data_IF_948034097323
#
_entry.id   IF_948034097323
#
_cell.length_a   1.000
_cell.length_b   1.000
_cell.length_c   1.000
_cell.angle_alpha   90.00
_cell.angle_beta   90.00
_cell.angle_gamma   90.00
#
_symmetry.space_group_name_H-M   'P 1'
#
loop_
_entity.id
_entity.type
_entity.pdbx_description
1 polymer ?
#
# COMPACT_ATOMS: atom_id res chain seq x y z
N UNK A 1 -20.74 -6.99 16.10
CA UNK A 1 -22.14 -6.58 15.29
C UNK A 1 -22.38 -6.89 14.03
N UNK A 2 -20.99 -7.27 13.15
CA UNK A 2 -21.06 -7.13 12.04
C UNK A 2 -21.70 -8.30 10.69
N UNK A 3 -21.65 -9.46 11.94
CA UNK A 3 -22.74 -10.32 11.17
C UNK A 3 -23.60 -10.26 11.59
N UNK A 4 -24.61 -9.15 12.39
CA UNK A 4 -25.90 -8.57 11.75
C UNK A 4 -26.06 -7.69 10.88
N UNK A 5 -24.94 -6.98 10.44
CA UNK A 5 -25.42 -6.66 8.65
C UNK A 5 -25.68 -7.53 7.86
N UNK A 6 -25.23 -8.93 7.82
CA UNK A 6 -25.20 -10.15 6.77
C UNK A 6 -26.55 -10.58 7.31
N UNK A 7 -26.70 -10.69 8.34
CA UNK A 7 -28.58 -11.17 9.29
C UNK A 7 -29.61 -10.22 8.42
N UNK A 8 -29.10 -9.32 8.51
CA UNK A 8 -30.19 -8.05 8.06
C UNK A 8 -31.02 -8.16 6.51
N UNK A 9 -29.88 -8.61 6.02
CA UNK A 9 -30.41 -8.76 4.48
C UNK A 9 -31.12 -10.10 3.87
N UNK A 10 -30.69 -11.29 5.32
CA UNK A 10 -30.92 -12.48 5.04
C UNK A 10 -32.64 -12.94 5.09
N UNK A 11 -33.31 -11.84 5.96
CA UNK A 11 -34.64 -11.80 6.50
C UNK A 11 -35.88 -11.19 5.22
N UNK A 12 -35.05 -10.97 4.65
CA UNK A 12 -36.26 -10.06 3.15
C UNK A 12 -35.94 -10.92 1.85
N UNK A 13 -34.91 -11.46 1.74
CA UNK A 13 -34.81 -12.54 -0.05
C UNK A 13 -35.82 -13.68 1.10
N UNK A 14 -36.09 -14.40 -0.09
CA UNK A 14 -36.32 -15.56 -0.59
C UNK A 14 -35.33 -16.83 -0.78
N UNK A 15 -35.61 -17.85 0.24
CA UNK A 15 -34.38 -18.73 0.26
C UNK A 15 -33.70 -19.08 -0.78
N UNK A 16 -34.35 -19.18 -1.59
CA UNK A 16 -33.84 -19.65 -3.28
C UNK A 16 -32.71 -18.21 -3.45
N UNK A 17 -33.18 -17.34 -3.16
CA UNK A 17 -32.69 -15.86 -3.64
C UNK A 17 -30.91 -15.86 -2.63
N UNK A 18 -30.89 -16.08 -1.46
CA UNK A 18 -30.16 -16.17 -0.48
C UNK A 18 -29.17 -17.57 -1.08
N UNK A 19 -29.63 -18.40 -1.38
CA UNK A 19 -28.48 -19.69 -1.75
C UNK A 19 -28.15 -19.59 -3.02
N UNK A 20 -28.71 -18.47 -4.26
CA UNK A 20 -28.16 -17.89 -5.19
C UNK A 20 -26.93 -16.90 -4.65
N UNK A 21 -27.02 -15.92 -4.09
CA UNK A 21 -26.02 -15.19 -3.83
C UNK A 21 -24.98 -16.00 -2.97
N UNK A 22 -24.85 -16.83 -2.15
CA UNK A 22 -24.05 -17.79 -1.02
C UNK A 22 -23.08 -18.45 -2.53
N UNK A 23 -24.30 -18.83 -3.37
CA UNK A 23 -23.54 -19.76 -4.24
C UNK A 23 -22.06 -18.73 -5.52
N UNK A 24 -22.66 -17.98 -5.78
CA UNK A 24 -22.17 -16.72 -6.48
C UNK A 24 -20.85 -15.88 -5.61
N UNK A 25 -20.90 -15.79 -4.55
CA UNK A 25 -19.98 -15.21 -3.38
C UNK A 25 -19.22 -16.47 -3.12
N UNK A 26 -19.10 -17.52 -3.18
CA UNK A 26 -18.08 -18.63 -2.82
C UNK A 26 -17.46 -18.84 -4.13
N UNK A 27 -18.29 -18.81 -5.56
CA UNK A 27 -17.27 -19.20 -6.94
C UNK A 27 -16.56 -17.45 -6.67
N UNK A 28 -17.19 -16.46 -6.59
CA UNK A 28 -16.63 -15.10 -6.30
C UNK A 28 -14.69 -15.41 -5.72
N UNK A 29 -14.70 -15.95 -4.40
CA UNK A 29 -13.76 -15.97 -3.68
C UNK A 29 -12.88 -17.31 -4.09
N UNK A 30 -13.62 -18.07 -4.47
CA UNK A 30 -12.65 -19.54 -5.30
C UNK A 30 -11.47 -18.97 -6.73
N UNK A 31 -12.37 -17.79 -7.36
CA UNK A 31 -11.82 -17.56 -8.70
C UNK A 31 -10.90 -16.23 -8.16
N UNK A 32 -11.11 -15.55 -7.30
CA UNK A 32 -10.20 -14.85 -6.31
C UNK A 32 -8.76 -15.31 -5.90
N UNK A 33 -8.89 -16.48 -5.31
CA UNK A 33 -8.02 -17.56 -4.64
C UNK A 33 -7.13 -18.15 -5.76
N UNK A 34 -7.83 -18.34 -6.86
CA UNK A 34 -6.97 -18.62 -8.00
C UNK A 34 -6.11 -17.90 -8.23
N UNK A 35 -6.98 -16.45 -8.58
CA UNK A 35 -5.98 -15.48 -9.03
C UNK A 35 -4.71 -15.12 -8.19
N UNK A 36 -4.71 -15.04 -6.78
CA UNK A 36 -4.14 -15.12 -5.87
C UNK A 36 -2.62 -16.37 -6.35
N UNK A 37 -3.59 -17.35 -6.14
CA UNK A 37 -2.65 -18.33 -6.25
C UNK A 37 -1.41 -18.52 -7.55
N UNK A 38 -2.65 -17.82 -9.08
CA UNK A 38 -1.34 -17.59 -9.86
C UNK A 38 -0.17 -16.76 -9.72
N UNK A 39 -0.19 -15.90 -8.82
CA UNK A 39 0.79 -15.07 -9.05
C UNK A 39 2.14 -15.64 -8.76
N UNK A 40 2.82 -15.52 -9.33
CA UNK A 40 4.61 -16.06 -9.75
C UNK A 40 5.36 -14.90 -9.37
N UNK A 41 6.56 -15.00 -10.41
CA UNK A 41 7.90 -14.13 -10.16
C UNK A 41 8.38 -13.94 -11.72
N UNK A 42 7.44 -12.97 -12.67
CA UNK A 42 8.38 -12.56 -13.90
C UNK A 42 9.34 -12.10 -13.61
N UNK A 43 10.04 -12.25 -14.98
CA UNK A 43 10.96 -11.08 -15.54
C UNK A 43 10.31 -9.80 -15.19
N UNK A 44 10.98 -8.79 -14.32
CA UNK A 44 10.35 -7.17 -15.23
C UNK A 44 10.42 -6.79 -16.58
N UNK A 45 9.24 -6.14 -16.74
CA UNK A 45 8.92 -5.68 -17.96
C UNK A 45 8.48 -6.64 -18.75
N UNK A 46 8.65 -7.86 -18.56
CA UNK A 46 8.07 -8.82 -19.48
C UNK A 46 6.72 -9.08 -19.66
N UNK A 47 6.09 -9.66 -20.64
CA UNK A 47 4.59 -9.75 -21.15
C UNK A 47 4.09 -10.76 -19.81
N UNK A 48 4.43 -11.06 -19.14
CA UNK A 48 3.92 -11.79 -18.56
C UNK A 48 4.04 -10.83 -17.08
N UNK A 49 4.84 -9.90 -17.00
CA UNK A 49 4.68 -8.96 -15.85
C UNK A 49 3.02 -8.01 -15.86
N UNK A 50 3.21 -7.37 -17.03
CA UNK A 50 1.84 -6.64 -18.03
C UNK A 50 0.98 -7.32 -17.29
N UNK A 51 0.61 -8.81 -17.33
CA UNK A 51 -0.49 -9.54 -17.10
C UNK A 51 -0.44 -9.56 -15.96
N UNK A 52 0.59 -9.52 -15.20
CA UNK A 52 0.62 -9.61 -13.57
C UNK A 52 0.36 -7.88 -13.08
N UNK A 53 0.61 -6.75 -13.27
CA UNK A 53 0.04 -5.85 -13.26
C UNK A 53 -1.39 -5.56 -13.24
N UNK A 54 -1.94 -6.28 -14.14
CA UNK A 54 -3.64 -6.19 -13.93
C UNK A 54 -4.56 -6.91 -13.48
N UNK A 55 -3.89 -8.77 -13.06
CA UNK A 55 -4.34 -9.48 -11.90
C UNK A 55 -4.24 -8.15 -10.62
N UNK A 56 -3.03 -7.57 -10.00
CA UNK A 56 -2.43 -7.34 -8.75
C UNK A 56 -3.54 -5.74 -8.76
N UNK A 57 -3.91 -5.23 -10.19
CA UNK A 57 -5.06 -3.71 -10.45
C UNK A 57 -6.22 -4.46 -9.34
N UNK A 58 -6.60 -5.83 -10.36
CA UNK A 58 -8.01 -6.34 -9.92
C UNK A 58 -7.91 -6.61 -8.23
N UNK A 59 -6.90 -7.47 -7.62
CA UNK A 59 -6.51 -8.00 -6.53
C UNK A 59 -6.51 -6.89 -5.48
N UNK A 60 -6.02 -5.74 -5.63
CA UNK A 60 -6.08 -4.46 -4.79
C UNK A 60 -6.95 -3.64 -4.65
N UNK A 61 -8.32 -3.39 -6.01
CA UNK A 61 -9.48 -3.29 -5.81
C UNK A 61 -10.32 -3.53 -5.08
N UNK A 62 -10.14 -5.37 -5.07
CA UNK A 62 -10.84 -5.97 -3.86
C UNK A 62 -10.55 -5.58 -2.66
N UNK A 63 -9.45 -5.97 -2.50
CA UNK A 63 -8.48 -5.45 -0.78
C UNK A 63 -9.50 -4.22 -0.69
N UNK A 64 -9.33 -3.16 -1.35
CA UNK A 64 -9.95 -1.63 -1.02
C UNK A 64 -10.80 -1.69 -0.57
N UNK A 65 -12.35 -2.35 -1.33
CA UNK A 65 -13.39 -2.74 -1.28
C UNK A 65 -13.91 -3.46 0.68
N UNK A 66 -13.49 -4.55 0.50
CA UNK A 66 -13.15 -5.17 1.89
C UNK A 66 -12.76 -4.27 2.97
N UNK A 67 -11.99 -3.52 2.36
CA UNK A 67 -11.82 -2.28 3.97
C UNK A 67 -12.60 -0.77 4.28
N UNK A 68 -13.36 -0.91 2.53
CA UNK A 68 -14.41 0.30 3.14
C UNK A 68 -16.07 0.00 3.48
N UNK A 69 -15.81 -1.07 4.56
CA UNK A 69 -17.18 -1.76 4.60
C UNK A 69 -18.44 -1.61 3.96
N UNK A 70 -17.80 -2.04 2.84
CA UNK A 70 -18.53 -2.78 1.48
C UNK A 70 -18.68 -4.47 1.80
N UNK A 71 -19.98 -5.18 2.47
CA UNK A 71 -19.86 -6.29 2.47
C UNK A 71 -19.41 -7.32 1.01
N UNK A 72 -18.81 -8.35 1.13
CA UNK A 72 -18.52 -9.19 0.15
C UNK A 72 -19.20 -9.58 -0.87
N UNK A 73 -20.56 -9.81 -0.93
CA UNK A 73 -22.13 -9.74 -1.58
C UNK A 73 -21.80 -8.30 -2.08
N UNK A 74 -21.69 -7.03 -2.12
CA UNK A 74 -22.03 -5.79 -2.47
C UNK A 74 -20.46 -5.66 -3.64
N UNK A 75 -19.40 -6.31 -3.02
CA UNK A 75 -18.20 -6.28 -4.01
C UNK A 75 -18.50 -7.45 -5.03
N UNK A 76 -18.71 -8.04 -5.21
CA UNK A 76 -19.39 -9.39 -6.40
C UNK A 76 -20.30 -9.07 -6.96
N UNK A 77 -21.62 -7.93 -6.64
CA UNK A 77 -22.39 -8.01 -7.33
C UNK A 77 -21.74 -6.59 -8.17
N UNK A 78 -20.62 -5.71 -7.91
CA UNK A 78 -19.96 -4.62 -8.55
C UNK A 78 -19.48 -4.92 -9.79
N UNK A 79 -18.48 -6.04 -9.77
CA UNK A 79 -17.93 -6.93 -11.00
C UNK A 79 -18.74 -7.73 -11.33
N UNK A 80 -19.81 -8.20 -11.01
CA UNK A 80 -20.62 -9.20 -12.14
C UNK A 80 -21.56 -8.18 -12.54
N UNK A 81 -21.49 -6.90 -11.83
CA UNK A 81 -22.36 -5.79 -13.00
C UNK A 81 -21.85 -5.31 -14.33
N UNK A 82 -20.45 -5.20 -13.81
CA UNK A 82 -19.54 -5.01 -14.48
C UNK A 82 -19.49 -6.00 -16.35
N UNK A 83 -19.54 -7.08 -15.87
CA UNK A 83 -19.43 -8.27 -16.21
C UNK A 83 -20.67 -8.14 -17.46
N UNK A 84 -21.67 -8.23 -16.95
CA UNK A 84 -23.06 -8.45 -17.33
C UNK A 84 -23.11 -7.20 -18.60
N UNK A 85 -22.57 -5.81 -17.82
CA UNK A 85 -22.72 -5.16 -18.92
C UNK A 85 -21.76 -4.98 -19.96
N UNK A 86 -20.93 -5.82 -20.12
CA UNK A 86 -19.41 -6.23 -21.07
C UNK A 86 -20.57 -7.17 -22.41
N UNK A 87 -21.21 -8.21 -21.48
CA UNK A 87 -22.04 -9.31 -22.36
C UNK A 87 -22.85 -8.46 -23.18
N UNK A 88 -24.02 -7.62 -22.61
CA UNK A 88 -25.33 -6.75 -23.06
C UNK A 88 -24.70 -5.97 -23.90
N UNK A 89 -23.40 -5.24 -24.25
CA UNK A 89 -22.71 -4.29 -25.36
C UNK A 89 -21.94 -5.57 -26.32
N UNK A 90 -21.46 -6.43 -25.92
CA UNK A 90 -21.08 -7.80 -27.16
C UNK A 90 -21.97 -8.12 -27.81
N UNK A 91 -23.15 -8.66 -27.31
CA UNK A 91 -24.35 -9.12 -27.91
C UNK A 91 -25.01 -7.90 -29.45
N UNK A 92 -25.30 -6.40 -28.51
CA UNK A 92 -25.42 -5.34 -29.71
C UNK A 92 -24.64 -5.24 -30.69
N UNK A 93 -23.02 -5.40 -30.86
CA UNK A 93 -22.41 -5.36 -31.94
C UNK A 93 -22.74 -6.68 -32.66
N UNK A 94 -23.04 -7.87 -32.48
CA UNK A 94 -23.49 -8.69 -32.72
C UNK A 94 -25.38 -8.76 -33.40
N UNK A 95 -25.83 -7.58 -33.06
CA UNK A 95 -27.14 -7.96 -33.78
C UNK A 95 -27.28 -6.83 -35.29
N UNK A 96 -26.00 -6.35 -35.10
CA UNK A 96 -26.33 -4.92 -36.49
C UNK A 96 -25.54 -5.30 -37.34
N UNK A 97 -24.58 -6.76 -37.46
CA UNK A 97 -24.21 -7.38 -38.29
C UNK A 97 -25.06 -8.28 -39.29
N UNK A 98 -26.14 -9.33 -38.15
CA UNK A 98 -27.00 -10.14 -39.02
C UNK A 98 -27.94 -9.56 -40.09
N UNK A 99 -28.29 -8.77 -40.60
CA UNK A 99 -28.97 -7.75 -41.83
C UNK A 99 -28.45 -7.94 -42.89
N UNK A 100 -28.36 -8.97 -43.44
CA UNK A 100 -28.15 -9.83 -44.94
C UNK A 100 -29.56 -9.41 -45.35
N UNK A 101 -29.90 -7.94 -46.20
CA UNK A 101 -31.50 -8.14 -47.02
C UNK A 101 -31.22 -9.38 -48.21
N UNK A 102 -32.39 -10.58 -47.87
CA UNK A 102 -33.10 -10.97 -48.21
C UNK A 102 -33.84 -10.44 -49.60
N UNK A 103 -33.91 -9.62 -50.97
CA UNK A 103 -34.49 -9.63 -51.75
C UNK A 103 -35.58 -10.47 -52.38
N UNK A 104 -36.60 -10.43 -52.01
CA UNK A 104 -37.68 -10.99 -52.66
C UNK A 104 -38.48 -10.16 -54.07
N UNK A 105 -38.38 -10.23 -55.24
CA UNK A 105 -38.89 -9.14 -56.21
C UNK A 105 -40.03 -9.81 -56.13
N UNK A 106 -41.43 -9.12 -56.52
CA UNK A 106 -42.48 -9.27 -56.89
C UNK A 106 -43.23 -8.60 -56.98
N UNK A 107 -43.86 -7.52 -58.29
CA UNK A 107 -45.65 -7.33 -58.39
C UNK A 107 -46.07 -5.77 -57.70
N UNK A 108 -46.07 -5.15 -58.97
CA UNK A 108 -47.04 -4.32 -59.57
C UNK A 108 -48.04 -3.36 -58.40
N UNK A 109 -48.56 -2.16 -58.80
CA UNK A 109 -49.38 -1.11 -59.18
C UNK A 109 -50.38 -0.79 -57.57
N UNK A 110 -50.19 0.97 -57.80
CA UNK A 110 -50.30 1.93 -57.92
C UNK A 110 -52.23 2.61 -58.13
N UNK A 111 -52.27 3.68 -57.89
CA UNK A 111 -51.70 4.95 -58.36
C UNK A 111 -51.36 5.90 -57.31
N UNK A 112 -51.62 7.26 -56.97
CA UNK A 112 -51.87 8.33 -56.19
C UNK A 112 -52.29 9.08 -54.92
N UNK A 113 -51.96 10.10 -54.79
CA UNK A 113 -52.02 11.76 -54.73
C UNK A 113 -51.66 12.38 -53.70
N UNK A 114 -51.83 13.49 -53.59
CA UNK A 114 -52.02 14.98 -52.58
C UNK A 114 -50.56 15.64 -51.83
N UNK A 115 -50.20 16.45 -52.13
CA UNK A 115 -49.60 17.71 -51.36
C UNK A 115 -49.18 17.47 -49.90
N UNK A 116 -48.60 18.08 -49.35
CA UNK A 116 -48.38 19.63 -49.31
C UNK A 116 -46.92 19.77 -48.83
N UNK A 117 -46.55 21.12 -49.22
CA UNK A 117 -45.83 22.63 -49.35
C UNK A 117 -44.87 22.18 -47.99
N UNK A 118 -43.35 22.62 -47.40
CA UNK A 118 -42.93 24.34 -47.43
C UNK A 118 -41.31 23.88 -47.56
N UNK A 119 -40.86 24.99 -47.72
CA UNK A 119 -39.69 26.26 -47.46
C UNK A 119 -38.37 25.43 -46.56
N UNK A 120 -37.22 25.35 -47.37
CA UNK A 120 -36.09 25.71 -46.79
C UNK A 120 -36.11 26.73 -45.47
N UNK A 121 -34.95 27.37 -45.23
CA UNK A 121 -33.25 27.04 -45.64
C UNK A 121 -32.08 26.87 -44.49
N UNK A 122 -31.51 26.51 -44.75
CA UNK A 122 -29.79 27.15 -44.27
C UNK A 122 -29.06 27.11 -42.85
N UNK A 123 -28.19 26.71 -42.29
CA UNK A 123 -27.39 27.63 -42.02
C UNK A 123 -25.80 27.40 -42.14
N UNK A 124 -25.23 27.85 -41.98
CA UNK A 124 -23.40 27.98 -42.59
C UNK A 124 -22.39 27.80 -41.52
N UNK A 125 -21.45 27.84 -42.09
CA UNK A 125 -20.17 28.02 -41.53
C UNK A 125 -19.79 28.76 -40.89
N UNK A 126 -19.02 28.66 -39.82
CA UNK A 126 -18.10 29.86 -39.73
C UNK A 126 -16.62 29.54 -38.73
N UNK A 127 -15.76 29.83 -39.74
CA UNK A 127 -14.38 29.94 -38.99
C UNK A 127 -13.74 31.32 -38.67
N UNK A 128 -13.28 31.36 -37.83
CA UNK A 128 -11.90 32.58 -37.18
C UNK A 128 -10.75 32.04 -36.45
N UNK A 129 -9.98 32.33 -37.74
CA UNK A 129 -8.49 32.89 -37.02
C UNK A 129 -8.13 34.14 -36.61
N UNK A 130 -7.64 34.34 -35.82
CA UNK A 130 -6.84 35.36 -35.28
C UNK A 130 -5.17 35.42 -34.99
N UNK A 131 -3.98 35.78 -35.57
CA UNK A 131 -2.97 35.55 -35.38
C UNK A 131 -2.35 36.76 -35.00
N UNK A 132 -1.07 36.58 -34.62
CA UNK A 132 0.31 37.17 -34.29
C UNK A 132 -0.01 38.35 -32.98
N UNK A 133 1.08 39.11 -32.02
CA UNK A 133 2.01 39.65 -32.77
C UNK A 133 3.20 39.16 -31.42
N UNK A 134 4.47 38.37 -32.05
CA UNK A 134 6.00 38.85 -31.89
C UNK A 134 6.35 39.76 -30.72
N UNK A 135 7.22 39.02 -29.65
CA UNK A 135 8.07 39.69 -29.55
C UNK A 135 9.72 39.14 -29.58
N UNK A 136 10.75 39.57 -29.85
CA UNK A 136 12.31 38.61 -29.70
C UNK A 136 13.51 39.28 -28.80
N UNK A 137 13.84 38.58 -28.13
CA UNK A 137 14.94 38.89 -27.64
C UNK A 137 16.45 38.56 -27.09
N UNK A 138 16.74 37.99 -28.71
CA UNK A 138 18.83 37.63 -28.56
C UNK A 138 19.55 36.44 -28.06
N UNK A 139 20.28 35.68 -29.05
CA UNK A 139 21.50 34.94 -28.13
C UNK A 139 21.91 35.19 -27.27
N UNK A 140 23.33 34.34 -26.19
CA UNK A 140 24.23 34.29 -26.97
C UNK A 140 25.43 33.07 -26.62
N UNK A 141 26.36 32.91 -27.43
CA UNK A 141 26.93 31.65 -27.25
C UNK A 141 28.37 32.47 -28.23
N UNK A 142 29.62 31.78 -27.74
CA UNK A 142 30.42 31.03 -26.63
C UNK A 142 31.90 30.91 -26.46
N UNK A 143 32.31 30.50 -25.38
CA UNK A 143 33.90 30.75 -24.81
C UNK A 143 34.40 29.25 -24.96
N UNK A 144 35.41 28.76 -25.27
CA UNK A 144 36.40 27.41 -25.34
C UNK A 144 37.10 27.14 -23.89
N UNK A 145 37.07 25.84 -23.88
CA UNK A 145 38.45 25.66 -23.59
C UNK A 145 38.59 23.84 -23.84
N UNK A 146 39.60 23.52 -23.42
CA UNK A 146 40.64 22.15 -23.80
C UNK A 146 39.96 20.77 -23.33
N UNK A 147 40.09 19.95 -24.14
CA UNK A 147 39.85 18.38 -23.45
C UNK A 147 41.24 18.25 -23.18
N UNK A 148 41.31 17.24 -21.98
CA UNK A 148 42.59 16.36 -21.43
C UNK A 148 42.14 15.31 -21.81
N UNK A 149 43.67 14.34 -22.28
CA UNK A 149 44.17 13.17 -22.10
C UNK A 149 43.95 12.25 -21.10
N UNK A 150 43.39 10.54 -21.93
CA UNK A 150 44.29 9.79 -21.09
C UNK A 150 44.70 9.25 -20.11
N UNK A 151 44.38 8.47 -19.12
CA UNK A 151 45.27 7.08 -18.53
C UNK A 151 44.23 6.33 -18.11
N UNK A 152 44.92 4.52 -18.42
CA UNK A 152 44.18 3.33 -18.36
C UNK A 152 45.06 3.17 -17.14
N UNK A 153 44.06 2.52 -16.10
CA UNK A 153 45.04 1.77 -14.75
C UNK A 153 44.41 0.90 -14.65
N UNK A 154 44.71 -0.94 -14.78
CA UNK A 154 43.93 -1.29 -14.39
C UNK A 154 44.38 -2.16 -13.09
N UNK A 155 43.36 -2.65 -11.95
CA UNK A 155 43.65 -3.78 -10.75
C UNK A 155 42.43 -4.29 -10.34
N UNK A 156 42.74 -5.20 -10.50
CA UNK A 156 41.44 -6.41 -9.73
C UNK A 156 42.32 -6.32 -8.89
N UNK A 157 41.93 -6.51 -7.45
CA UNK A 157 42.49 -7.98 -6.96
C UNK A 157 40.79 -8.59 -6.08
N UNK A 158 40.72 -10.13 -6.51
CA UNK A 158 40.78 -11.00 -4.81
C UNK A 158 39.28 -11.03 -4.30
N UNK A 159 38.45 -11.75 -5.19
CA UNK A 159 37.38 -12.54 -3.80
C UNK A 159 37.99 -13.54 -2.70
N UNK A 160 37.91 -13.18 -1.66
CA UNK A 160 38.01 -14.00 -0.84
C UNK A 160 37.02 -14.92 -0.50
N UNK A 161 36.70 -16.42 -0.81
CA UNK A 161 35.73 -17.30 -0.24
C UNK A 161 36.87 -17.88 1.71
N UNK A 162 35.60 -17.67 2.23
CA UNK A 162 35.74 -17.99 3.64
C UNK A 162 34.79 -19.39 3.68
N UNK A 163 35.70 -20.43 3.84
CA UNK A 163 35.02 -21.65 4.14
C UNK A 163 34.69 -21.42 5.32
N UNK A 164 33.84 -21.53 6.12
CA UNK A 164 33.44 -22.32 7.75
C UNK A 164 33.30 -23.37 7.18
N UNK A 165 33.91 -24.23 8.57
CA UNK A 165 33.80 -25.70 8.87
C UNK A 165 33.08 -25.91 9.30
N UNK A 166 32.31 -27.23 9.37
CA UNK A 166 31.30 -27.77 9.98
C UNK A 166 31.84 -28.41 11.19
N UNK A 167 32.67 -28.01 12.60
CA UNK A 167 32.61 -28.91 13.33
C UNK A 167 31.54 -29.46 14.33
N UNK A 168 30.96 -31.33 13.78
CA UNK A 168 30.42 -31.91 14.74
C UNK A 168 31.41 -32.03 16.22
N UNK A 169 30.51 -31.84 17.63
CA UNK A 169 30.65 -32.68 18.71
C UNK A 169 29.74 -32.68 19.79
N UNK A 170 29.23 -33.94 19.37
CA UNK A 170 28.43 -34.38 20.56
C UNK A 170 28.91 -34.75 21.81
N UNK A 171 28.24 -34.49 22.98
CA UNK A 171 27.91 -35.17 24.16
C UNK A 171 28.19 -35.12 25.23
N UNK A 172 27.25 -35.75 26.41
CA UNK A 172 26.34 -35.48 27.69
C UNK A 172 26.96 -34.18 29.07
N UNK A 173 26.12 -34.19 29.40
CA UNK A 173 26.12 -33.37 30.25
C UNK A 173 24.38 -33.39 31.29
N UNK A 174 24.02 -34.07 31.57
CA UNK A 174 23.04 -33.91 32.49
C UNK A 174 22.44 -33.72 34.01
N UNK A 175 21.85 -32.56 34.09
CA UNK A 175 21.74 -32.48 35.81
C UNK A 175 19.76 -31.99 35.81
N UNK A 176 19.46 -32.51 36.67
CA UNK A 176 18.03 -32.49 36.89
C UNK A 176 17.74 -31.44 38.23
N UNK A 177 16.92 -30.36 38.23
CA UNK A 177 16.90 -29.47 39.56
C UNK A 177 15.65 -29.25 39.37
N UNK A 178 14.82 -29.35 40.66
CA UNK A 178 13.42 -29.24 40.74
C UNK A 178 13.51 -28.53 42.33
N UNK A 179 13.07 -27.46 42.21
CA UNK A 179 12.60 -26.64 43.53
C UNK A 179 10.82 -26.69 43.55
N UNK A 180 10.38 -26.57 45.01
CA UNK A 180 8.70 -27.31 45.09
C UNK A 180 7.92 -25.92 45.25
N UNK A 181 6.33 -26.14 44.77
CA UNK A 181 5.38 -25.11 45.60
C UNK A 181 5.55 -25.65 46.88
N UNK A 182 4.98 -24.26 47.74
CA UNK A 182 4.19 -24.21 48.65
C UNK A 182 2.98 -24.18 48.35
N UNK A 183 2.11 -24.39 49.14
CA UNK A 183 0.57 -24.52 49.30
C UNK A 183 -0.60 -24.00 50.38
N UNK A 184 -1.53 -23.25 50.38
CA UNK A 184 -2.61 -22.85 51.46
C UNK A 184 -2.60 -21.32 51.60
N UNK A 185 -3.53 -20.96 52.13
CA UNK A 185 -4.80 -20.68 51.88
C UNK A 185 -5.85 -19.72 52.22
N UNK A 186 -6.59 -19.07 51.88
CA UNK A 186 -8.21 -18.79 52.28
C UNK A 186 -8.75 -17.93 51.40
N UNK A 187 -10.41 -18.09 51.85
CA UNK A 187 -11.19 -17.61 51.47
C UNK A 187 -11.61 -15.85 51.54
N UNK A 188 -12.86 -15.47 50.39
CA UNK A 188 -13.57 -14.86 50.76
C UNK A 188 -14.88 -14.86 49.69
N UNK A 189 -15.78 -14.05 49.99
CA UNK A 189 -17.29 -14.59 49.11
C UNK A 189 -17.93 -13.48 48.47
N UNK A 190 -18.24 -12.98 47.53
CA UNK A 190 -19.67 -11.92 47.09
C UNK A 190 -19.25 -10.52 47.08
N UNK A 191 -20.50 -9.99 47.01
CA UNK A 191 -21.29 -10.40 46.28
C UNK A 191 -21.36 -9.38 45.04
N UNK A 192 -22.50 -9.72 44.16
CA UNK A 192 -22.46 -8.86 42.38
C UNK A 192 -23.44 -7.79 42.78
N UNK A 193 -23.35 -6.34 42.18
CA UNK A 193 -24.51 -5.98 41.98
C UNK A 193 -24.78 -5.43 40.81
N UNK A 194 -26.01 -4.87 40.30
CA UNK A 194 -26.70 -5.35 38.76
C UNK A 194 -26.63 -3.69 37.66
N UNK A 195 -27.00 -4.49 36.29
CA UNK A 195 -27.45 -3.78 35.43
C UNK A 195 -27.72 -1.95 35.33
N UNK A 196 -26.78 -1.37 35.04
CA UNK A 196 -27.69 0.21 34.69
C UNK A 196 -27.27 0.27 32.91
N UNK A 197 -28.45 0.28 32.39
CA UNK A 197 -28.58 0.42 31.09
C UNK A 197 -28.87 1.77 30.29
N UNK A 198 -27.99 2.60 29.67
CA UNK A 198 -28.32 3.99 29.24
C UNK A 198 -28.03 3.95 27.85
N UNK A 199 -29.11 4.06 27.07
CA UNK A 199 -29.26 3.74 25.62
C UNK A 199 -28.99 5.81 25.26
N UNK A 200 -28.37 5.92 24.85
CA UNK A 200 -28.07 7.99 23.93
C UNK A 200 -27.95 7.25 22.64
N UNK A 201 -28.89 7.66 21.49
CA UNK A 201 -28.77 7.49 20.12
C UNK A 201 -29.06 8.94 19.69
N UNK A 202 -27.64 9.29 19.29
CA UNK A 202 -27.88 10.23 17.86
C UNK A 202 -26.82 10.40 17.52
N UNK A 203 -26.67 10.58 15.94
CA UNK A 203 -26.02 11.39 14.92
C UNK A 203 -24.41 10.73 15.13
N UNK A 204 -24.35 9.93 14.06
CA UNK A 204 -22.56 9.67 13.66
C UNK A 204 -22.23 9.37 12.48
N UNK A 205 -23.13 9.69 11.35
CA UNK A 205 -22.51 9.69 9.93
C UNK A 205 -20.77 10.59 9.39
N UNK A 206 -20.52 11.74 10.45
CA UNK A 206 -19.36 11.80 10.06
C UNK A 206 -18.15 10.81 10.67
N UNK A 207 -18.53 10.42 11.67
CA UNK A 207 -17.37 9.50 12.58
C UNK A 207 -16.71 8.15 11.66
N UNK A 208 -17.40 7.82 10.86
CA UNK A 208 -17.05 6.31 10.34
C UNK A 208 -15.73 6.13 9.58
N UNK A 209 -15.79 7.36 8.78
CA UNK A 209 -14.10 7.02 7.98
C UNK A 209 -12.77 7.40 8.85
N UNK A 210 -12.79 7.91 9.79
CA UNK A 210 -11.84 8.12 10.66
C UNK A 210 -11.34 6.75 11.43
N UNK A 211 -12.87 6.12 12.21
CA UNK A 211 -12.55 4.87 12.87
C UNK A 211 -11.86 3.66 11.95
N UNK A 212 -12.12 3.58 10.82
CA UNK A 212 -11.98 2.74 10.00
C UNK A 212 -9.94 2.16 9.56
N UNK A 213 -9.64 3.50 9.94
CA UNK A 213 -7.97 3.50 10.13
C UNK A 213 -7.84 3.59 11.68
N UNK A 214 -8.57 3.98 12.42
CA UNK A 214 -7.84 3.61 13.68
C UNK A 214 -8.58 2.11 14.83
N UNK A 215 -9.49 1.41 13.75
CA UNK A 215 -9.46 0.47 14.29
C UNK A 215 -8.31 -0.91 13.53
N UNK A 216 -7.93 -0.50 12.38
CA UNK A 216 -7.21 -1.63 11.88
C UNK A 216 -5.94 -2.33 12.47
N UNK A 217 -5.28 -1.83 13.16
CA UNK A 217 -4.36 -2.04 14.86
C UNK A 217 -4.75 -2.57 15.86
N UNK A 218 -6.46 -2.92 16.00
CA UNK A 218 -7.49 -3.56 17.32
C UNK A 218 -6.87 -4.55 17.57
N UNK A 219 -6.53 -5.14 18.40
CA UNK A 219 -4.75 -6.38 18.76
C UNK A 219 -5.91 -7.57 19.16
N UNK A 220 -7.53 -7.23 19.35
CA UNK A 220 -8.19 -8.20 20.04
C UNK A 220 -8.36 -9.03 19.00
N UNK A 221 -8.91 -8.94 17.21
CA UNK A 221 -9.28 -9.49 16.37
C UNK A 221 -7.92 -10.52 15.54
N UNK A 222 -8.44 -11.83 15.24
CA UNK A 222 -7.15 -12.15 14.45
C UNK A 222 -7.68 -11.97 13.25
N UNK A 223 -6.63 -12.34 12.02
CA UNK A 223 -6.81 -12.28 11.15
C UNK A 223 -8.31 -13.01 10.38
N UNK A 224 -8.42 -13.99 10.82
CA UNK A 224 -9.67 -15.06 10.62
C UNK A 224 -10.91 -14.61 11.16
N UNK A 225 -10.95 -13.50 12.28
CA UNK A 225 -12.12 -13.23 12.68
C UNK A 225 -12.51 -11.99 11.83
N UNK A 226 -11.80 -11.43 10.45
CA UNK A 226 -11.85 -10.62 9.86
C UNK A 226 -12.50 -11.07 8.51
N UNK A 227 -13.81 -10.02 7.93
CA UNK A 227 -14.53 -10.25 6.84
C UNK A 227 -13.29 -9.98 5.71
N UNK A 228 -11.95 -10.13 5.78
CA UNK A 228 -11.33 -9.74 4.89
C UNK A 228 -10.33 -11.13 4.43
N UNK A 229 -11.49 -11.75 3.16
CA UNK A 229 -10.76 -12.68 1.91
C UNK A 229 -9.47 -12.76 1.86
N UNK A 230 -9.89 -11.42 0.66
CA UNK A 230 -8.48 -11.13 0.18
C UNK A 230 -7.50 -11.18 0.65
N UNK A 231 -6.80 -10.62 1.81
CA UNK A 231 -5.47 -10.50 2.42
C UNK A 231 -5.69 -11.95 3.27
N UNK A 232 -6.35 -12.63 3.66
CA UNK A 232 -6.03 -14.00 4.15
C UNK A 232 -5.85 -14.93 3.05
N UNK A 233 -6.41 -14.78 1.85
CA UNK A 233 -5.86 -16.01 0.57
C UNK A 233 -4.24 -15.55 0.33
N UNK A 234 -3.85 -14.46 0.55
CA UNK A 234 -2.39 -13.58 0.41
C UNK A 234 -2.09 -14.24 1.00
N UNK A 235 -2.32 -14.81 2.70
CA UNK A 235 -1.51 -15.23 3.76
C UNK A 235 -1.49 -16.77 3.56
N UNK A 236 -2.66 -17.39 3.18
CA UNK A 236 -2.62 -18.90 3.39
C UNK A 236 -1.79 -19.26 2.24
N UNK A 237 -1.89 -19.15 1.04
CA UNK A 237 -0.95 -18.61 -0.46
C UNK A 237 0.26 -18.61 -0.72
N UNK A 238 0.72 -18.04 1.02
CA UNK A 238 1.73 -17.80 0.84
C UNK A 238 2.72 -16.61 0.34
N UNK A 239 1.45 -15.56 -0.28
CA UNK A 239 2.50 -14.68 -1.59
C UNK A 239 3.03 -13.23 -0.30
N UNK A 240 2.82 -13.53 0.41
CA UNK A 240 3.78 -12.16 1.21
C UNK A 240 4.97 -11.80 0.81
N UNK A 241 6.45 -12.78 0.97
CA UNK A 241 7.72 -12.49 0.87
C UNK A 241 7.37 -12.95 -1.06
N UNK A 242 6.57 -13.02 -1.67
CA UNK A 242 6.37 -12.48 -3.06
C UNK A 242 6.30 -11.64 -3.61
N UNK A 243 5.13 -10.82 -2.67
CA UNK A 243 4.90 -9.53 -3.47
C UNK A 243 5.73 -8.76 -2.87
N UNK A 244 6.04 -8.76 -1.41
CA UNK A 244 7.43 -7.79 -1.35
C UNK A 244 8.75 -7.63 -2.02
N UNK A 245 9.21 -9.04 -2.51
CA UNK A 245 10.27 -9.16 -3.65
C UNK A 245 10.12 -8.54 -4.95
N UNK A 246 8.71 -8.37 -5.19
CA UNK A 246 8.41 -8.03 -6.69
C UNK A 246 8.23 -6.51 -6.82
N UNK A 247 8.10 -5.99 -5.49
CA UNK A 247 7.86 -4.56 -5.22
C UNK A 247 9.08 -3.79 -5.24
N UNK A 248 10.31 -4.57 -4.08
CA UNK A 248 11.97 -4.92 -4.38
C UNK A 248 12.76 -4.92 -5.42
N UNK A 249 12.76 -5.36 -6.20
CA UNK A 249 13.38 -5.78 -7.17
C UNK A 249 12.53 -4.43 -8.56
N UNK A 250 11.10 -4.41 -8.52
CA UNK A 250 10.46 -2.93 -9.29
C UNK A 250 11.06 -1.79 -8.92
N UNK A 251 11.23 -1.71 -7.83
CA UNK A 251 11.92 -0.55 -6.79
C UNK A 251 13.24 -0.17 -7.55
N UNK A 252 14.47 -1.50 -7.69
CA UNK A 252 15.25 -0.95 -8.15
C UNK A 252 15.58 -0.97 -9.82
N UNK A 253 14.54 -1.29 -10.08
CA UNK A 253 14.26 -0.82 -11.74
C UNK A 253 14.02 0.31 -11.98
N UNK A 254 12.91 0.78 -11.31
CA UNK A 254 12.75 2.27 -11.27
C UNK A 254 13.41 2.93 -10.95
N UNK A 255 14.15 2.80 -9.93
CA UNK A 255 15.25 3.63 -9.99
C UNK A 255 16.51 3.96 -10.91
N UNK A 256 16.51 2.93 -11.76
CA UNK A 256 17.59 2.54 -13.12
C UNK A 256 16.76 3.93 -14.17
N UNK A 257 15.90 3.54 -14.29
CA UNK A 257 15.23 4.12 -14.97
C UNK A 257 15.37 6.08 -14.69
N UNK A 258 14.74 6.22 -13.18
CA UNK A 258 14.79 7.54 -13.09
C UNK A 258 16.15 7.76 -13.12
N UNK A 259 17.33 7.10 -12.89
CA UNK A 259 18.68 7.39 -13.20
C UNK A 259 19.06 7.62 -14.73
N UNK A 260 18.39 7.46 -15.40
CA UNK A 260 19.02 7.34 -17.26
C UNK A 260 19.55 6.01 -17.54
N UNK A 261 19.54 5.34 -16.43
CA UNK A 261 20.52 3.96 -17.19
C UNK A 261 19.91 2.87 -17.58
N UNK A 262 18.45 3.07 -17.60
CA UNK A 262 18.05 2.31 -18.77
C UNK A 262 16.58 3.56 -19.24
N UNK A 263 16.34 3.32 -20.34
CA UNK A 263 15.77 4.02 -21.48
C UNK A 263 14.23 2.97 -21.25
N UNK A 264 12.69 3.97 -20.93
CA UNK A 264 11.54 3.26 -20.78
C UNK A 264 11.37 2.70 -22.49
N UNK A 265 11.71 3.85 -23.60
CA UNK A 265 11.67 3.47 -25.49
C UNK A 265 11.91 2.58 -25.89
N UNK A 266 13.73 2.60 -25.31
CA UNK A 266 14.65 1.73 -26.66
C UNK A 266 14.88 0.22 -25.36
N UNK A 267 14.84 0.18 -24.03
CA UNK A 267 15.23 -1.10 -23.64
C UNK A 267 14.16 -2.00 -23.04
N UNK A 268 13.01 -1.34 -22.72
CA UNK A 268 11.93 -1.90 -21.94
C UNK A 268 10.63 -2.15 -22.42
N UNK A 269 9.91 -1.16 -23.06
CA UNK A 269 9.10 -1.28 -23.79
C UNK A 269 8.79 -2.16 -25.12
N UNK A 270 10.21 -2.43 -25.99
CA UNK A 270 9.79 -4.19 -26.93
C UNK A 270 9.96 -4.84 -25.90
N UNK A 271 9.60 -5.57 -24.41
CA UNK A 271 10.12 -6.53 -24.22
C UNK A 271 8.18 -6.80 -23.51
N UNK A 272 7.85 -5.54 -23.02
CA UNK A 272 6.42 -5.08 -22.69
C UNK A 272 5.07 -6.30 -23.83
N UNK A 273 5.22 -5.83 -24.43
CA UNK A 273 4.46 -5.75 -26.26
C UNK A 273 3.01 -4.50 -25.87
N UNK A 274 3.57 -3.85 -25.29
CA UNK A 274 2.79 -2.37 -25.09
C UNK A 274 3.22 -1.34 -26.11
N UNK A 275 1.83 -1.03 -26.74
CA UNK A 275 1.90 -0.01 -28.19
C UNK A 275 2.59 1.49 -27.85
N UNK A 276 2.87 2.01 -26.58
CA UNK A 276 3.31 3.41 -26.07
C UNK A 276 3.76 3.19 -24.80
N UNK A 277 5.09 4.07 -24.36
CA UNK A 277 5.41 4.61 -23.48
C UNK A 277 4.05 4.49 -22.07
N UNK A 278 3.55 5.76 -22.85
CA UNK A 278 2.49 5.63 -21.34
C UNK A 278 1.82 4.83 -21.51
N UNK A 279 1.36 3.49 -21.89
CA UNK A 279 1.20 2.64 -21.43
C UNK A 279 2.10 2.10 -20.07
N UNK A 280 3.12 1.79 -20.55
CA UNK A 280 4.04 1.47 -19.50
C UNK A 280 4.45 2.26 -18.54
N UNK A 281 4.31 3.20 -18.53
CA UNK A 281 3.77 4.13 -17.40
C UNK A 281 2.42 3.88 -16.40
N UNK A 282 1.45 4.11 -16.89
CA UNK A 282 0.17 3.19 -16.39
C UNK A 282 0.78 2.00 -15.68
N UNK A 283 1.27 0.65 -16.67
CA UNK A 283 1.27 -0.15 -15.78
C UNK A 283 2.48 -0.22 -14.66
N UNK A 284 3.53 0.80 -14.85
CA UNK A 284 4.55 0.94 -13.49
C UNK A 284 3.54 1.07 -12.49
N UNK A 285 3.07 2.69 -12.64
CA UNK A 285 2.63 2.96 -11.06
C UNK A 285 1.21 2.09 -10.82
N UNK A 286 0.21 1.76 -11.56
CA UNK A 286 -0.43 0.43 -10.79
C UNK A 286 0.16 -0.33 -10.49
N UNK A 287 1.25 -0.79 -10.69
CA UNK A 287 1.79 -2.10 -10.16
C UNK A 287 2.57 -1.80 -8.82
N UNK A 288 3.33 -0.53 -8.58
CA UNK A 288 3.89 -0.18 -7.24
C UNK A 288 2.41 -0.05 -6.32
N UNK A 289 1.49 0.77 -6.75
CA UNK A 289 0.41 1.09 -6.36
C UNK A 289 -0.24 0.10 -5.52
N UNK A 290 -0.26 -1.30 -6.26
CA UNK A 290 -1.43 -1.94 -6.13
C UNK A 290 -0.33 -3.16 -5.04
N UNK A 291 0.67 -3.70 -5.06
CA UNK A 291 1.65 -3.88 -4.25
C UNK A 291 1.84 -3.49 -3.09
N UNK A 292 1.88 -1.85 -3.31
CA UNK A 292 1.58 -1.33 -1.49
C UNK A 292 0.67 -1.59 -1.12
N UNK A 293 -0.21 -1.37 -1.71
CA UNK A 293 -1.50 -1.38 -1.14
C UNK A 293 -1.93 -2.74 -0.72
N UNK A 294 -1.62 -3.92 -1.18
CA UNK A 294 -1.82 -5.41 -0.95
C UNK A 294 -0.70 -5.86 0.46
N UNK A 295 0.60 -5.15 0.59
CA UNK A 295 1.33 -5.39 1.32
C UNK A 295 1.13 -4.91 2.73
N UNK A 296 0.75 -3.21 2.28
CA UNK A 296 -0.17 -2.92 3.92
C UNK A 296 -0.56 -3.27 4.66
N UNK A 297 -1.61 -3.84 3.75
CA UNK A 297 -3.24 -4.30 4.35
C UNK A 297 -2.70 -5.30 5.32
N UNK A 298 -1.84 -6.55 4.21
CA UNK A 298 -1.37 -8.02 5.04
C UNK A 298 -0.58 -7.22 6.52
N UNK A 299 0.24 -6.50 6.58
CA UNK A 299 0.94 -6.24 7.54
C UNK A 299 0.22 -5.35 8.87
N UNK A 300 -1.37 -5.67 8.55
CA UNK A 300 -2.03 -4.70 9.14
C UNK A 300 -2.57 -5.96 10.02
N UNK A 301 -2.45 -7.40 9.83
CA UNK A 301 -1.90 -8.86 10.79
C UNK A 301 -1.06 -9.06 10.95
N UNK A 302 -0.89 -9.22 12.35
CA UNK A 302 0.46 -9.87 13.12
C UNK A 302 0.51 -11.06 12.70
N UNK A 303 -0.30 -11.92 11.98
CA UNK A 303 0.04 -13.57 11.37
C UNK A 303 0.40 -12.91 9.86
N UNK A 304 0.08 -12.32 9.50
CA UNK A 304 0.99 -11.87 8.07
C UNK A 304 2.62 -11.55 8.32
N UNK A 305 2.57 -10.71 9.48
CA UNK A 305 4.21 -10.08 10.15
C UNK A 305 4.88 -11.61 10.77
N UNK A 306 4.11 -12.08 11.55
CA UNK A 306 4.89 -13.37 11.77
C UNK A 306 5.48 -14.67 10.41
N UNK A 307 4.70 -14.35 9.12
CA UNK A 307 5.62 -14.95 8.31
C UNK A 307 6.60 -14.40 7.21
N UNK A 308 7.07 -12.90 7.61
CA UNK A 308 7.63 -11.90 7.08
C UNK A 308 8.94 -12.28 7.00
N UNK A 309 9.98 -12.17 6.13
CA UNK A 309 11.28 -11.63 5.80
C UNK A 309 12.01 -10.72 6.19
N UNK A 310 11.82 -10.97 7.86
CA UNK A 310 12.45 -9.53 8.58
C UNK A 310 13.48 -8.91 7.48
N UNK A 311 14.40 -9.34 7.32
CA UNK A 311 15.78 -8.98 6.52
C UNK A 311 15.19 -8.28 5.68
N UNK A 312 14.30 -8.88 4.53
CA UNK A 312 13.94 -7.96 4.00
C UNK A 312 13.44 -6.90 3.99
N UNK A 313 12.60 -6.82 4.65
CA UNK A 313 11.81 -5.73 5.25
C UNK A 313 12.31 -4.55 5.89
N UNK A 314 12.91 -4.78 6.23
CA UNK A 314 14.09 -3.49 7.21
C UNK A 314 14.68 -3.27 6.15
N UNK A 315 15.43 -3.66 4.99
CA UNK A 315 16.21 -3.40 3.96
C UNK A 315 15.26 -2.81 3.15
N UNK A 316 14.18 -3.32 2.23
CA UNK A 316 13.07 -2.30 1.74
C UNK A 316 13.13 -1.09 2.19
N UNK A 317 12.62 -1.07 3.64
CA UNK A 317 12.25 0.41 4.35
C UNK A 317 13.48 1.20 4.16
N UNK A 318 14.43 0.53 4.40
CA UNK A 318 15.93 1.59 4.61
C UNK A 318 16.17 1.73 2.79
N UNK A 319 16.48 1.21 2.02
CA UNK A 319 16.32 1.74 0.40
C UNK A 319 15.25 2.93 -0.32
N UNK A 320 14.17 2.65 0.46
CA UNK A 320 13.01 3.58 0.02
C UNK A 320 13.18 4.94 1.02
N UNK A 321 13.80 4.90 2.09
CA UNK A 321 13.85 6.31 2.77
C UNK A 321 14.51 7.39 1.99
N UNK A 322 14.07 7.66 0.76
CA UNK A 322 14.97 8.85 -0.18
C UNK A 322 13.71 10.12 -0.11
N UNK A 323 14.34 11.16 0.60
CA UNK A 323 13.96 12.37 0.27
C UNK A 323 13.96 12.52 -1.34
N UNK A 324 14.41 12.40 -1.67
CA UNK A 324 14.75 12.93 -3.19
C UNK A 324 13.27 12.88 -4.66
N UNK A 325 13.23 10.66 -3.93
CA UNK A 325 12.03 10.30 -4.81
C UNK A 325 10.77 10.61 -4.15
N UNK A 326 10.81 10.84 -3.01
CA UNK A 326 9.53 11.12 -2.10
C UNK A 326 9.13 12.61 -2.77
N UNK A 327 9.71 13.42 -2.86
CA UNK A 327 9.23 14.79 -3.20
C UNK A 327 9.20 15.34 -4.93
N UNK A 328 10.29 14.20 -5.56
CA UNK A 328 9.98 14.02 -7.00
C UNK A 328 8.07 13.46 -6.79
N UNK A 329 7.93 12.03 -6.56
CA UNK A 329 6.41 11.87 -6.53
C UNK A 329 5.44 12.76 -5.60
N UNK A 330 5.44 13.06 -4.56
CA UNK A 330 4.37 14.26 -4.18
C UNK A 330 4.42 15.27 -4.89
N UNK A 331 5.35 16.14 -5.87
CA UNK A 331 4.95 16.76 -7.21
C UNK A 331 4.55 16.62 -7.80
N UNK A 332 4.69 15.23 -8.95
CA UNK A 332 4.13 14.53 -9.74
C UNK A 332 2.04 13.56 -9.23
N UNK A 333 2.70 12.87 -8.11
CA UNK A 333 1.38 12.84 -7.92
C UNK A 333 -0.13 13.04 -7.04
N UNK A 334 -1.32 12.95 -7.45
CA UNK A 334 -2.28 14.06 -7.25
C UNK A 334 -3.21 12.88 -6.30
N UNK A 335 -3.76 13.59 -4.86
CA UNK A 335 -4.91 12.99 -3.68
C UNK A 335 -4.10 11.58 -3.24
N UNK A 336 -4.81 10.55 -3.25
CA UNK A 336 -4.30 9.12 -2.54
C UNK A 336 -3.42 8.44 -3.98
N UNK A 337 -3.26 8.90 -4.55
CA UNK A 337 -2.16 8.39 -5.69
C UNK A 337 -0.91 8.24 -4.35
N UNK A 338 -0.67 9.68 -4.03
CA UNK A 338 0.61 9.38 -3.23
C UNK A 338 0.77 8.60 -2.36
N UNK A 339 -0.25 8.03 -1.48
CA UNK A 339 -0.11 6.99 -0.18
C UNK A 339 0.00 5.89 -0.50
N UNK A 340 0.29 5.40 -1.92
CA UNK A 340 0.32 4.06 -2.40
C UNK A 340 1.90 3.62 -2.89
N UNK A 341 2.33 4.95 -2.97
CA UNK A 341 3.90 4.37 -3.44
C UNK A 341 4.90 3.85 -2.20
N UNK A 342 5.72 3.52 -2.79
CA UNK A 342 6.97 2.70 -1.60
C UNK A 342 7.69 3.63 -0.47
N UNK A 343 8.02 5.14 -1.21
CA UNK A 343 8.66 6.40 -0.31
C UNK A 343 7.81 6.64 0.30
N UNK A 344 6.20 6.64 0.74
CA UNK A 344 5.65 7.28 1.64
C UNK A 344 5.15 6.20 2.03
N UNK A 345 4.82 4.45 1.79
CA UNK A 345 3.75 3.28 2.87
C UNK A 345 4.92 2.47 3.57
N UNK A 346 6.46 3.41 3.42
CA UNK A 346 7.31 2.50 4.50
C UNK A 346 7.35 3.31 5.84
N UNK A 347 6.31 4.10 6.64
CA UNK A 347 5.90 4.65 7.76
C UNK A 347 4.75 3.87 8.24
N UNK A 348 3.98 3.73 7.22
CA UNK A 348 3.06 2.59 7.53
C UNK A 348 3.28 0.68 7.45
N UNK A 349 4.43 0.86 7.39
CA UNK A 349 5.04 -0.47 7.64
C UNK A 349 5.59 -0.77 8.48
N UNK A 350 6.54 0.51 8.80
CA UNK A 350 7.16 0.57 10.03
C UNK A 350 6.08 0.64 11.38
N UNK A 351 5.43 1.43 11.58
CA UNK A 351 4.34 1.53 12.12
C UNK A 351 3.64 0.14 12.85
N UNK A 352 3.38 -0.32 11.69
CA UNK A 352 2.41 -1.69 11.47
C UNK A 352 3.61 -2.77 12.41
N UNK A 353 5.34 -3.23 11.71
CA UNK A 353 5.90 -4.18 12.34
C UNK A 353 6.11 -3.70 14.72
N UNK A 354 6.41 -2.36 14.20
CA UNK A 354 6.53 -1.84 15.73
C UNK A 354 5.27 -1.98 16.68
N UNK A 355 4.02 -1.57 16.24
CA UNK A 355 2.82 -1.33 17.05
C UNK A 355 2.43 -3.12 17.22
N UNK A 356 3.11 -4.30 16.94
CA UNK A 356 3.00 -5.79 17.50
C UNK A 356 3.97 -6.44 17.47
N UNK A 357 4.91 -5.62 17.62
CA UNK A 357 6.52 -6.45 18.10
C UNK A 357 6.51 -7.02 19.11
N UNK A 358 5.69 -6.81 20.21
CA UNK A 358 5.40 -7.56 21.56
C UNK A 358 5.01 -9.32 21.06
N UNK A 359 4.31 -9.26 19.71
CA UNK A 359 3.96 -10.86 19.39
C UNK A 359 5.16 -11.18 18.58
N UNK A 360 6.10 -10.50 17.86
CA UNK A 360 7.50 -10.78 17.45
C UNK A 360 8.93 -10.98 17.72
N UNK A 361 9.46 -11.13 17.39
CA UNK A 361 11.00 -11.33 18.14
C UNK A 361 11.45 -9.81 17.93
N UNK A 362 10.86 -9.17 19.14
CA UNK A 362 11.69 -7.82 19.43
C UNK A 362 13.18 -7.38 19.43
N UNK A 363 13.80 -8.49 19.96
CA UNK A 363 15.02 -8.31 20.09
C UNK A 363 16.32 -8.12 18.65
N UNK A 364 15.57 -9.54 17.85
CA UNK A 364 16.15 -9.00 15.93
C UNK A 364 15.37 -8.64 15.66
N UNK A 365 14.43 -7.76 15.59
CA UNK A 365 13.90 -6.80 14.72
C UNK A 365 14.51 -5.43 15.99
N UNK A 366 14.93 -5.15 16.60
CA UNK A 366 15.49 -3.70 17.42
C UNK A 366 16.86 -4.08 16.96
N UNK A 367 17.50 -5.44 16.91
CA UNK A 367 18.96 -5.00 16.25
C UNK A 367 19.41 -4.95 15.03
N UNK A 368 18.49 -5.80 14.28
CA UNK A 368 18.46 -5.02 12.20
C UNK A 368 17.76 -3.79 12.40
N UNK A 369 17.05 -3.17 13.12
CA UNK A 369 16.37 -2.04 12.91
C UNK A 369 17.66 -0.78 13.07
N UNK A 370 18.90 -0.90 14.65
CA UNK A 370 20.07 -0.68 15.15
C UNK A 370 20.91 -0.31 13.83
N UNK A 371 21.69 -1.96 13.18
CA UNK A 371 22.26 -2.30 11.95
C UNK A 371 22.30 -1.62 10.80
N UNK A 372 20.61 -1.73 10.58
CA UNK A 372 20.60 -0.36 9.36
C UNK A 372 20.51 1.30 9.38
N UNK A 373 20.70 1.34 10.80
CA UNK A 373 20.39 3.02 11.01
C UNK A 373 19.24 3.54 10.62
N UNK A 374 17.89 3.00 10.89
CA UNK A 374 16.74 3.20 10.57
C UNK A 374 15.73 4.35 10.94
N UNK A 375 16.30 4.16 12.52
CA UNK A 375 15.41 5.04 13.44
C UNK A 375 15.74 6.93 12.83
N UNK A 376 17.58 7.11 13.07
CA UNK A 376 18.23 8.12 12.65
C UNK A 376 17.76 8.43 10.97
N UNK A 377 17.85 7.78 10.06
CA UNK A 377 17.57 7.66 8.41
C UNK A 377 16.07 8.40 8.95
N UNK A 378 15.02 7.18 9.42
CA UNK A 378 13.43 7.90 9.37
C UNK A 378 13.22 9.57 10.42
N UNK A 379 13.95 9.74 11.14
CA UNK A 379 13.78 11.39 11.63
C UNK A 379 14.70 12.53 10.41
N UNK A 380 16.01 11.98 9.90
CA UNK A 380 16.23 13.04 8.58
C UNK A 380 14.92 12.82 7.77
N UNK A 381 14.93 11.63 7.38
CA UNK A 381 13.59 11.64 6.12
C UNK A 381 12.37 12.84 6.71
N UNK A 382 12.02 12.71 7.59
CA UNK A 382 10.57 13.69 8.32
C UNK A 382 11.22 14.81 8.53
N UNK A 383 12.38 14.96 8.62
CA UNK A 383 12.72 16.27 9.41
C UNK A 383 13.08 17.22 7.61
N UNK A 384 13.40 17.20 7.11
CA UNK A 384 13.32 17.05 5.13
C UNK A 384 11.80 17.24 5.05
N UNK A 385 10.66 16.34 4.84
CA UNK A 385 9.96 15.97 4.34
C UNK A 385 8.31 16.36 4.99
N UNK A 386 8.33 16.46 6.26
CA UNK A 386 6.92 16.91 7.28
C UNK A 386 6.49 18.09 6.96
N UNK A 387 7.15 19.37 6.39
CA UNK A 387 6.46 20.21 5.59
C UNK A 387 5.41 20.13 4.46
N UNK A 388 5.73 19.54 3.74
CA UNK A 388 4.89 18.36 2.73
C UNK A 388 4.01 17.64 3.28
N UNK A 389 4.08 17.12 4.42
CA UNK A 389 3.05 15.91 4.66
C UNK A 389 1.35 16.35 5.05
N UNK A 390 0.58 16.41 4.97
CA UNK A 390 -1.10 16.94 5.69
C UNK A 390 -0.49 16.65 6.64
N UNK A 391 -1.46 16.89 7.64
CA UNK A 391 -1.76 16.46 9.58
C UNK A 391 -1.94 15.04 9.67
N UNK A 392 -2.85 14.35 8.54
CA UNK A 392 -2.93 12.92 9.12
C UNK A 392 -2.03 11.95 8.76
N UNK A 393 -1.04 12.29 7.36
CA UNK A 393 0.27 12.26 7.29
C UNK A 393 1.36 11.96 8.25
N UNK A 394 1.38 13.47 8.69
CA UNK A 394 2.29 13.67 9.83
C UNK A 394 1.86 12.79 10.96
N UNK A 395 0.40 12.70 11.66
CA UNK A 395 0.07 11.78 12.80
C UNK A 395 0.96 10.26 12.88
N UNK A 396 0.81 9.66 11.20
CA UNK A 396 0.81 7.97 10.97
C UNK A 396 2.04 7.89 11.11
N UNK A 397 3.39 9.08 10.63
CA UNK A 397 4.66 9.01 10.45
C UNK A 397 5.07 9.13 11.81
N UNK A 398 4.48 10.08 12.86
CA UNK A 398 4.76 10.07 14.17
C UNK A 398 4.66 8.87 15.06
N UNK A 399 3.24 8.33 14.52
CA UNK A 399 2.71 7.10 15.93
C UNK A 399 3.83 5.79 14.99
N UNK A 400 4.78 5.92 13.98
CA UNK A 400 5.63 4.58 13.73
C UNK A 400 7.17 4.93 14.45
N UNK A 401 7.08 6.01 14.63
CA UNK A 401 8.59 6.97 15.59
C UNK A 401 8.11 6.46 16.91
N UNK A 402 6.83 6.68 17.41
CA UNK A 402 6.34 6.40 18.97
C UNK A 402 6.37 4.96 19.44
N UNK A 403 5.58 4.49 18.28
CA UNK A 403 5.81 2.70 18.37
C UNK A 403 7.18 1.82 18.32
N UNK A 404 8.44 2.64 17.43
CA UNK A 404 9.72 2.12 17.70
C UNK A 404 10.17 2.64 18.83
N UNK A 405 10.06 3.61 19.51
CA UNK A 405 10.56 4.03 20.77
C UNK A 405 9.90 3.38 22.07
N UNK A 406 8.22 2.46 22.15
CA UNK A 406 7.88 2.00 22.77
C UNK A 406 8.62 0.74 22.44
N UNK A 407 8.98 -0.01 22.23
CA UNK A 407 9.81 -1.39 22.12
C UNK A 407 10.38 -1.63 23.13
N UNK A 408 10.66 -2.55 24.18
CA UNK A 408 11.33 -3.08 25.33
C UNK A 408 12.71 -3.10 25.31
N UNK A 409 12.98 -3.19 23.72
CA UNK A 409 14.47 -3.40 23.33
C UNK A 409 14.98 -2.07 23.56
N UNK A 410 13.90 -0.67 22.49
CA UNK A 410 14.78 0.57 22.94
C UNK A 410 14.08 1.08 24.39
N UNK A 411 13.56 0.57 24.80
CA UNK A 411 13.47 0.87 26.63
C UNK A 411 14.60 0.78 27.19
N UNK A 412 15.42 -0.19 26.86
CA UNK A 412 16.24 -1.24 27.43
C UNK A 412 17.85 -0.58 26.93
N UNK A 413 18.04 -0.06 25.90
CA UNK A 413 19.13 0.10 25.07
C UNK A 413 18.91 1.09 24.29
N UNK A 414 18.09 2.59 24.64
CA UNK A 414 17.93 3.63 23.77
C UNK A 414 18.99 4.38 23.20
N UNK A 415 20.46 3.97 23.82
CA UNK A 415 21.65 4.72 23.34
C UNK A 415 22.07 4.38 22.08
N UNK A 416 21.96 2.96 21.90
CA UNK A 416 21.85 2.41 20.49
C UNK A 416 21.56 2.57 19.34
N UNK A 417 20.56 2.88 18.98
CA UNK A 417 18.97 3.51 18.35
C UNK A 417 19.33 4.65 17.33
N UNK A 418 20.29 5.54 18.25
CA UNK A 418 20.55 7.02 17.79
C UNK A 418 22.21 6.58 17.73
N UNK A 419 23.18 5.68 18.48
CA UNK A 419 24.82 6.13 18.60
C UNK A 419 24.99 7.65 19.11
N UNK A 420 26.24 7.63 18.54
CA UNK A 420 26.90 8.92 18.50
C UNK A 420 25.70 10.10 17.80
N UNK A 421 24.53 9.67 17.02
CA UNK A 421 24.17 10.97 15.80
C UNK A 421 23.54 11.90 16.61
N UNK A 422 24.18 13.02 17.49
CA UNK A 422 23.67 14.25 17.79
C UNK A 422 22.78 14.74 17.01
N UNK A 423 22.93 15.22 15.49
CA UNK A 423 22.37 15.39 14.84
C UNK A 423 20.75 15.09 14.42
N UNK A 424 20.86 13.70 14.11
CA UNK A 424 19.15 12.81 14.29
C UNK A 424 18.56 13.33 15.81
N UNK A 425 19.12 13.38 16.75
CA UNK A 425 18.71 13.54 18.17
C UNK A 425 18.40 15.06 17.98
N UNK A 426 19.10 16.30 17.63
CA UNK A 426 18.56 17.52 17.68
C UNK A 426 17.22 17.59 16.49
N UNK A 427 17.37 16.99 15.29
CA UNK A 427 16.67 16.87 14.28
C UNK A 427 14.98 16.42 15.17
N UNK A 428 14.84 15.43 15.90
CA UNK A 428 13.52 15.35 16.11
C UNK A 428 13.46 16.12 17.21
N UNK A 429 13.99 16.94 18.40
CA UNK A 429 13.85 18.25 18.73
C UNK A 429 13.35 19.36 17.99
N UNK A 430 13.59 19.44 16.90
CA UNK A 430 13.00 20.40 16.06
C UNK A 430 11.68 20.18 15.37
N UNK A 431 11.90 18.69 14.94
CA UNK A 431 10.44 18.05 14.37
C UNK A 431 9.45 18.27 15.82
N UNK A 432 9.69 18.52 16.92
CA UNK A 432 8.82 18.31 18.51
C UNK A 432 8.07 19.66 17.96
N UNK A 433 9.12 20.66 18.14
CA UNK A 433 8.75 22.22 18.69
C UNK A 433 8.03 22.47 17.25
N UNK A 434 8.47 22.49 16.17
CA UNK A 434 7.43 23.00 14.48
C UNK A 434 6.33 21.90 14.87
N UNK A 435 6.38 20.67 14.37
CA UNK A 435 5.11 20.60 14.35
C UNK A 435 4.55 18.96 15.07
N UNK A 436 4.90 18.42 16.31
CA UNK A 436 4.67 17.53 16.99
C UNK A 436 4.17 18.26 18.14
N UNK A 437 4.29 19.12 18.43
CA UNK A 437 3.61 19.91 19.55
C UNK A 437 2.16 20.54 19.32
N UNK A 438 2.08 20.92 18.09
CA UNK A 438 0.65 21.46 17.72
C UNK A 438 -0.41 19.97 17.65
N UNK A 439 0.10 18.74 17.11
CA UNK A 439 -0.52 17.64 17.32
C UNK A 439 -1.18 17.28 18.22
N UNK A 440 -0.44 16.91 19.42
CA UNK A 440 -1.05 17.19 21.16
C UNK A 440 -2.34 18.27 21.31
N UNK A 441 -3.42 18.20 20.55
CA UNK A 441 -4.16 18.56 21.66
C UNK A 441 -5.62 17.58 21.70
N UNK A 442 -6.26 16.37 21.35
CA UNK A 442 -6.39 15.70 21.69
C UNK A 442 -6.03 14.44 22.83
N UNK A 443 -6.60 13.98 23.70
CA UNK A 443 -5.80 12.84 24.68
C UNK A 443 -5.21 11.70 23.72
N UNK A 444 -6.15 10.83 22.81
CA UNK A 444 -5.49 9.98 22.26
C UNK A 444 -4.64 10.21 21.07
N UNK A 445 -3.89 11.23 20.61
CA UNK A 445 -2.92 12.03 20.31
C UNK A 445 -1.92 11.55 21.18
N UNK A 446 -1.90 12.27 22.39
CA UNK A 446 -1.36 12.41 23.82
C UNK A 446 -0.60 10.86 24.25
N UNK A 447 -1.94 10.16 23.64
CA UNK A 447 -1.59 8.75 24.00
C UNK A 447 -0.86 8.16 23.66
N UNK A 448 -1.00 8.26 21.89
CA UNK A 448 -0.43 7.30 20.62
C UNK A 448 1.18 8.03 20.62
N UNK A 449 1.16 9.28 20.61
CA UNK A 449 2.64 9.96 20.53
C UNK A 449 3.53 9.85 21.98
N UNK A 450 3.05 9.38 23.62
CA UNK A 450 3.59 9.37 24.21
C UNK A 450 5.16 9.06 24.29
N UNK A 451 5.57 7.72 23.91
CA UNK A 451 6.82 7.46 23.79
C UNK A 451 7.74 7.88 23.28
N UNK A 452 7.67 9.00 22.08
CA UNK A 452 7.80 10.03 21.15
C UNK A 452 8.19 11.53 22.02
N UNK A 453 7.36 11.42 22.75
CA UNK A 453 7.27 12.61 23.77
C UNK A 453 7.95 12.47 24.78
N UNK A 454 8.00 11.84 25.20
CA UNK A 454 8.96 11.33 26.16
C UNK A 454 10.24 11.29 26.31
N UNK A 455 10.93 10.82 24.78
CA UNK A 455 12.03 10.44 24.38
C UNK A 455 12.74 11.94 23.93
N UNK A 456 11.70 13.00 23.18
CA UNK A 456 12.45 14.21 22.84
C UNK A 456 12.72 14.91 24.35
N UNK A 457 11.61 14.54 25.32
CA UNK A 457 12.15 15.39 26.69
C UNK A 457 13.00 15.02 26.99
N UNK A 458 13.88 13.91 26.85
CA UNK A 458 15.60 13.59 27.36
C UNK A 458 16.21 14.40 26.40
N UNK A 459 16.03 14.31 25.55
CA UNK A 459 17.37 15.12 24.49
C UNK A 459 16.84 16.69 24.69
N UNK A 460 16.20 17.39 25.22
CA UNK A 460 15.92 18.65 25.17
C UNK A 460 16.72 18.77 26.58
N UNK A 461 16.95 17.69 27.29
CA UNK A 461 17.62 17.39 28.62
C UNK A 461 19.21 17.53 27.99
N UNK A 462 19.33 16.72 27.40
CA UNK A 462 20.78 16.55 27.26
C UNK A 462 21.47 17.50 26.37
N UNK A 463 20.69 18.46 25.81
CA UNK A 463 21.08 19.56 24.73
C UNK A 463 21.13 20.98 25.58
N UNK A 464 20.78 20.69 26.86
CA UNK A 464 20.34 22.37 27.01
C UNK A 464 19.69 22.89 26.52
N UNK A 465 18.22 22.74 25.89
CA UNK A 465 17.56 23.19 25.35
C UNK A 465 15.81 23.01 25.30
#
# INVERSE_FOLDING_TARGET
>A
MFSQRRQKNYHSGGEEINKKLEAITQKFADDLRKDIKEIKFPTMFSKEWVLLCDKLKKISEIVRMEREDMNFDSITAHFNKEECKKIEESEKDHSDTSSIAVNDELGNHSIPSVQNTNEDPIHEKSVKETNTVVEETQMNKPANNRPATTSSLTTNPRKKKSNIQFGSSDLFGGSSFIPKKPSTASSSTRPSTASSSASMSSNSSVNHKQQAISTSFNSENTLWDRDEYCVRFIVEEGKINLLLRLLDEFKDEDLKIRLGLKSLSTDILPNTGLSTEMELQEKMKNFEQSLCMLLKYCFHSVEALQTIDVYQYLDFINKNMREDLFLDSKQKLKGEEVYCTAEFIIFDFLRALFVHIDRLDDTKICSLTIDRQILPKAVRFLFKTCSQLLENERVMCFEALSAMMNAETYQTSRSKFFGDDTEAKKMLVQLYDNFIKQLLTSYERKKSLRSLVDQVNRFKIEFVL
#
